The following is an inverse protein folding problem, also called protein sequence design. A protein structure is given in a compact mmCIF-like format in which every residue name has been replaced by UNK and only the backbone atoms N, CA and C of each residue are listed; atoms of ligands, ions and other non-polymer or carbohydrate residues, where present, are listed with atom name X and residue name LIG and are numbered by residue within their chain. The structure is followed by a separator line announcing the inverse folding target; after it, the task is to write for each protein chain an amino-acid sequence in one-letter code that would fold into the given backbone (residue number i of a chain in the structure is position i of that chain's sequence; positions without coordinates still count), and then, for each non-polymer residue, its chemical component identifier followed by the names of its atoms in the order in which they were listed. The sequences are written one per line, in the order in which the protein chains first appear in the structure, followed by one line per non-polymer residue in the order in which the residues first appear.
data_IF_652842723525
#
_entry.id   IF_652842723525
#
_cell.length_a   1.000
_cell.length_b   1.000
_cell.length_c   1.000
_cell.angle_alpha   90.00
_cell.angle_beta   90.00
_cell.angle_gamma   90.00
#
_symmetry.space_group_name_H-M   'P 1'
#
loop_
_entity.id
_entity.type
_entity.pdbx_description
1 polymer ?
#
# COMPACT_ATOMS: atom_id res chain seq x y z
N UNK A 1 24.98 25.31 3.97
CA UNK A 1 25.66 23.34 3.82
C UNK A 1 25.02 22.87 2.36
N UNK A 2 25.16 22.49 1.58
CA UNK A 2 25.09 22.70 0.31
C UNK A 2 23.93 21.59 -0.08
N UNK A 3 23.23 22.11 -0.36
CA UNK A 3 21.68 21.29 -1.37
C UNK A 3 23.04 20.42 -2.43
N UNK A 4 23.57 19.38 -2.11
CA UNK A 4 24.07 18.21 -3.49
C UNK A 4 22.37 18.51 -4.94
N UNK A 5 22.88 18.76 -5.58
CA UNK A 5 22.19 18.93 -7.01
C UNK A 5 22.03 17.36 -7.29
N UNK A 6 20.58 17.02 -7.60
CA UNK A 6 20.12 16.01 -7.66
C UNK A 6 20.46 15.69 -9.59
N UNK A 7 20.89 14.94 -10.05
CA UNK A 7 21.37 14.53 -11.35
C UNK A 7 19.52 14.21 -12.22
N UNK A 8 20.10 14.95 -13.17
CA UNK A 8 18.67 15.11 -14.11
C UNK A 8 18.24 14.03 -14.50
N UNK A 9 17.03 13.98 -14.57
CA UNK A 9 16.58 12.67 -15.89
C UNK A 9 17.54 12.75 -17.13
N UNK A 10 17.84 11.28 -17.54
CA UNK A 10 18.39 11.04 -19.06
C UNK A 10 18.18 12.24 -19.92
N UNK A 11 17.15 12.61 -20.11
CA UNK A 11 17.05 13.97 -21.23
C UNK A 11 17.60 15.42 -21.14
N UNK A 12 17.57 15.19 -19.74
CA UNK A 12 18.25 16.70 -19.17
C UNK A 12 20.39 17.07 -19.06
N UNK A 13 20.90 15.84 -18.89
CA UNK A 13 21.92 16.53 -19.38
C UNK A 13 22.74 16.68 -20.25
N UNK A 14 21.51 16.64 -21.61
CA UNK A 14 22.77 16.89 -22.87
C UNK A 14 21.96 18.30 -23.16
N UNK A 15 21.23 19.19 -21.92
CA UNK A 15 20.20 20.56 -22.42
C UNK A 15 21.60 21.43 -21.78
N UNK A 16 22.14 22.68 -23.06
CA UNK A 16 23.13 23.54 -22.48
C UNK A 16 22.31 24.55 -21.04
N UNK A 17 23.35 24.69 -20.19
CA UNK A 17 23.17 25.79 -19.39
C UNK A 17 22.03 26.88 -19.81
N UNK A 18 22.57 27.36 -20.54
CA UNK A 18 21.51 28.47 -21.31
C UNK A 18 20.39 28.27 -21.94
N UNK A 19 20.33 27.46 -22.12
CA UNK A 19 18.37 26.83 -22.10
C UNK A 19 17.84 26.54 -21.12
N UNK A 20 18.20 26.01 -19.99
CA UNK A 20 18.05 25.98 -18.38
C UNK A 20 17.80 27.25 -17.98
N UNK A 21 18.58 28.10 -18.33
CA UNK A 21 17.96 30.21 -17.87
C UNK A 21 16.95 30.63 -18.35
N UNK A 22 16.90 30.35 -19.75
CA UNK A 22 15.19 30.72 -20.51
C UNK A 22 14.56 30.20 -20.24
N UNK A 23 14.62 28.48 -20.16
CA UNK A 23 13.14 27.76 -19.47
C UNK A 23 12.63 27.68 -18.89
N UNK A 24 13.46 27.63 -17.52
CA UNK A 24 12.77 28.02 -16.21
C UNK A 24 12.37 29.16 -15.86
N UNK A 25 12.46 30.26 -16.22
CA UNK A 25 11.91 31.46 -15.96
C UNK A 25 10.49 31.13 -16.96
N UNK A 26 10.63 30.85 -17.72
CA UNK A 26 9.18 30.63 -18.55
C UNK A 26 8.11 29.43 -17.92
N UNK A 27 8.57 28.64 -17.84
CA UNK A 27 7.96 27.61 -17.11
C UNK A 27 6.93 28.24 -15.64
N UNK A 28 8.06 29.06 -14.79
CA UNK A 28 7.74 30.14 -14.01
C UNK A 28 6.37 30.89 -14.20
N UNK A 29 6.76 31.43 -14.79
CA UNK A 29 5.82 32.37 -15.61
C UNK A 29 4.31 31.91 -16.25
N UNK A 30 4.32 31.12 -16.93
CA UNK A 30 3.20 29.85 -17.11
C UNK A 30 2.53 29.46 -15.92
N UNK A 31 3.62 29.04 -14.94
CA UNK A 31 2.45 28.35 -13.30
C UNK A 31 2.19 29.28 -12.51
N UNK A 32 2.69 30.79 -13.01
CA UNK A 32 1.76 31.92 -12.11
C UNK A 32 0.48 32.55 -13.10
N UNK A 33 0.47 32.25 -14.34
CA UNK A 33 -0.36 32.44 -15.13
C UNK A 33 -1.41 31.58 -14.85
N UNK A 34 -1.32 30.15 -14.99
CA UNK A 34 -2.42 29.48 -14.43
C UNK A 34 -2.49 29.51 -13.26
N UNK A 35 -2.26 29.49 -12.15
CA UNK A 35 -2.80 30.27 -10.27
C UNK A 35 -3.18 31.48 -10.32
N UNK A 36 -3.33 32.85 -11.56
CA UNK A 36 -4.06 33.73 -11.77
C UNK A 36 -5.58 33.18 -12.28
N UNK A 37 -5.59 32.42 -13.65
CA UNK A 37 -6.52 31.85 -13.65
C UNK A 37 -7.29 30.81 -13.06
N UNK A 38 -6.68 30.11 -12.23
CA UNK A 38 -7.27 29.10 -10.96
C UNK A 38 -8.17 29.93 -9.85
N UNK A 39 -7.62 30.93 -9.71
CA UNK A 39 -8.15 31.92 -8.69
C UNK A 39 -9.28 32.81 -9.52
N UNK A 40 -9.23 32.79 -10.55
CA UNK A 40 -10.73 33.50 -11.30
C UNK A 40 -11.35 32.70 -11.21
N UNK A 41 -11.33 31.35 -11.79
CA UNK A 41 -12.15 30.53 -12.04
C UNK A 41 -13.26 30.00 -10.51
N UNK A 42 -12.16 29.83 -9.30
CA UNK A 42 -12.88 29.73 -7.91
C UNK A 42 -13.18 31.19 -7.00
N UNK A 43 -13.46 32.15 -7.70
CA UNK A 43 -13.98 33.58 -6.79
C UNK A 43 -15.25 33.20 -6.25
N UNK A 44 -15.76 32.64 -6.58
CA UNK A 44 -17.17 32.97 -6.02
C UNK A 44 -17.02 31.43 -5.11
N UNK A 45 -16.31 30.96 -5.07
CA UNK A 45 -16.28 29.84 -3.72
C UNK A 45 -14.71 30.05 -2.58
N UNK A 46 -15.63 30.80 -1.73
CA UNK A 46 -14.31 31.67 -0.38
C UNK A 46 -13.45 29.91 -0.07
N UNK A 47 -14.10 29.07 -0.15
CA UNK A 47 -13.17 27.75 0.80
C UNK A 47 -11.88 27.55 -0.53
N UNK A 48 -12.31 27.12 -1.89
CA UNK A 48 -11.21 26.62 -2.71
C UNK A 48 -10.67 28.07 -2.95
N UNK A 49 -11.03 29.51 -3.00
CA UNK A 49 -10.67 30.70 -3.04
C UNK A 49 -9.49 30.72 -2.09
N UNK A 50 -9.59 30.24 -0.46
CA UNK A 50 -8.59 30.60 0.19
C UNK A 50 -7.26 29.37 -0.06
N UNK A 51 -7.58 28.07 -0.27
CA UNK A 51 -6.91 27.27 -0.74
C UNK A 51 -5.84 27.68 -2.07
N UNK A 52 -6.87 28.25 -2.57
CA UNK A 52 -5.56 28.90 -4.45
C UNK A 52 -4.75 30.05 -4.01
N UNK A 53 -5.49 31.01 -2.82
CA UNK A 53 -4.53 31.66 -2.40
C UNK A 53 -3.16 31.28 -1.68
N UNK A 54 -3.49 30.39 -0.71
CA UNK A 54 -2.47 29.58 -0.25
C UNK A 54 -0.92 28.92 -0.73
N UNK A 55 -1.21 29.23 -2.27
CA UNK A 55 -0.49 28.52 -3.60
C UNK A 55 0.33 29.89 -4.07
N UNK A 56 -0.58 31.14 -3.65
CA UNK A 56 0.57 32.32 -3.90
C UNK A 56 1.86 32.66 -3.28
N UNK A 57 1.90 31.83 -2.03
CA UNK A 57 3.26 32.20 -1.32
C UNK A 57 4.66 31.74 -2.30
N UNK A 58 5.59 32.31 -2.02
CA UNK A 58 7.02 32.52 -3.01
C UNK A 58 7.59 30.82 -2.64
N UNK A 59 7.63 30.42 -3.73
CA UNK A 59 8.46 29.14 -3.55
C UNK A 59 9.40 28.87 -2.90
N UNK A 60 9.61 27.73 -1.14
CA UNK A 60 10.62 27.84 -0.94
C UNK A 60 12.03 26.96 -0.92
N UNK A 61 11.52 26.45 -2.29
CA UNK A 61 12.52 25.14 -3.39
C UNK A 61 12.91 26.06 -4.52
N UNK A 62 14.07 26.03 -5.37
CA UNK A 62 14.69 26.54 -6.80
C UNK A 62 14.07 25.76 -7.76
N UNK A 63 13.58 26.29 -8.52
CA UNK A 63 12.94 25.79 -9.75
C UNK A 63 14.13 25.14 -10.72
N UNK A 64 15.13 25.67 -10.72
CA UNK A 64 16.33 25.23 -11.49
C UNK A 64 17.11 23.87 -11.06
N UNK A 65 16.79 23.91 -9.59
CA UNK A 65 17.34 22.70 -8.77
C UNK A 65 16.78 21.38 -8.94
N UNK A 66 14.84 22.20 -8.81
CA UNK A 66 14.33 20.98 -8.99
C UNK A 66 13.14 21.30 -10.41
N UNK A 67 13.49 21.05 -11.24
CA UNK A 67 12.98 21.44 -12.30
C UNK A 67 11.77 19.96 -12.34
N UNK A 68 11.89 18.89 -12.47
CA UNK A 68 10.58 17.93 -12.30
C UNK A 68 9.65 18.48 -11.25
N UNK A 69 9.56 18.89 -10.33
CA UNK A 69 8.68 19.63 -9.65
C UNK A 69 8.18 21.16 -9.90
N UNK A 70 8.48 21.49 -11.25
CA UNK A 70 7.91 23.11 -11.78
C UNK A 70 7.62 22.21 -12.91
N UNK A 71 7.87 20.98 -13.66
CA UNK A 71 7.51 20.67 -14.51
C UNK A 71 5.66 19.99 -14.11
N UNK A 72 5.69 19.02 -12.89
CA UNK A 72 4.54 18.67 -12.55
C UNK A 72 3.55 20.23 -12.01
N UNK A 73 4.10 21.09 -11.44
CA UNK A 73 3.31 22.44 -11.88
C UNK A 73 2.51 22.88 -12.85
N UNK A 74 3.32 22.18 -14.08
CA UNK A 74 2.79 23.34 -15.56
C UNK A 74 2.02 22.35 -16.29
N UNK A 75 2.22 21.21 -16.07
CA UNK A 75 1.57 20.28 -16.77
C UNK A 75 0.27 19.89 -16.25
N UNK A 76 0.53 19.46 -14.77
CA UNK A 76 -0.61 19.16 -13.81
C UNK A 76 -1.66 20.60 -13.34
N UNK A 77 -1.38 21.51 -13.98
CA UNK A 77 -1.75 22.75 -13.83
C UNK A 77 -2.24 22.70 -12.41
N UNK A 78 -1.16 22.36 -11.39
CA UNK A 78 -1.62 22.70 -9.97
C UNK A 78 0.09 23.98 -9.21
N UNK A 79 -0.14 24.19 -8.01
CA UNK A 79 0.76 24.67 -7.13
C UNK A 79 1.48 24.16 -5.81
N UNK A 80 2.41 23.85 -6.39
CA UNK A 80 2.72 22.49 -4.93
C UNK A 80 3.12 23.31 -3.91
N UNK A 81 2.37 23.28 -2.31
CA UNK A 81 1.81 24.12 -1.39
C UNK A 81 3.27 23.83 -0.56
N UNK A 82 3.95 24.62 0.28
CA UNK A 82 4.46 24.97 0.91
C UNK A 82 4.49 23.71 1.65
N UNK A 83 4.07 23.00 2.99
CA UNK A 83 3.77 21.85 3.56
C UNK A 83 4.02 20.61 2.75
N UNK A 84 3.55 20.37 1.36
CA UNK A 84 4.08 19.38 0.53
C UNK A 84 5.26 19.58 0.08
N UNK A 85 5.85 20.41 -0.35
CA UNK A 85 7.56 20.50 -0.45
C UNK A 85 8.30 20.12 0.36
N UNK A 86 8.23 20.91 1.83
CA UNK A 86 8.79 20.96 3.09
C UNK A 86 9.15 19.07 3.23
N UNK A 87 7.79 18.59 3.46
CA UNK A 87 7.45 16.81 3.20
C UNK A 87 8.62 16.49 2.53
N UNK A 88 8.40 16.87 1.53
CA UNK A 88 9.01 15.91 0.15
C UNK A 88 10.96 16.35 0.23
N UNK A 89 11.50 17.65 0.41
CA UNK A 89 12.35 17.86 1.05
C UNK A 89 13.01 17.08 1.78
N UNK A 90 12.28 16.99 2.83
CA UNK A 90 12.72 16.07 4.25
C UNK A 90 12.42 14.28 3.98
N UNK A 91 11.69 13.98 2.73
CA UNK A 91 11.66 12.17 2.73
C UNK A 91 12.99 12.37 1.36
N UNK A 92 13.48 13.11 0.36
CA UNK A 92 14.36 13.15 -0.43
C UNK A 92 15.58 13.13 0.38
N UNK A 93 15.83 13.75 1.11
CA UNK A 93 17.53 14.09 2.55
C UNK A 93 16.78 14.08 3.93
N UNK A 94 16.75 12.88 4.26
CA UNK A 94 16.05 12.25 5.88
C UNK A 94 16.91 12.66 6.62
N UNK A 95 16.47 13.21 7.75
CA UNK A 95 17.83 13.43 9.01
C UNK A 95 18.22 11.94 9.35
N UNK A 96 19.77 12.44 9.44
CA UNK A 96 20.72 11.40 9.64
C UNK A 96 20.67 10.14 8.58
N UNK A 97 20.45 10.48 7.26
CA UNK A 97 19.89 9.39 6.48
C UNK A 97 19.63 8.24 6.45
N UNK A 98 18.75 8.14 7.59
CA UNK A 98 17.45 6.96 7.84
C UNK A 98 16.37 6.85 6.90
N UNK A 99 15.61 5.79 7.66
CA UNK A 99 14.64 5.62 6.98
C UNK A 99 13.71 6.84 7.88
N UNK A 100 12.59 7.06 7.58
CA UNK A 100 11.75 8.59 7.88
C UNK A 100 10.33 8.30 8.03
N UNK A 101 9.28 8.71 8.36
CA UNK A 101 7.96 8.48 8.72
C UNK A 101 7.58 9.66 8.09
N UNK A 102 6.91 10.10 7.46
CA UNK A 102 5.77 11.39 7.14
C UNK A 102 4.38 11.08 7.68
N UNK A 103 3.92 12.02 8.00
CA UNK A 103 2.23 12.14 8.33
C UNK A 103 1.93 13.52 7.87
N UNK A 104 0.96 12.90 6.78
CA UNK A 104 -0.29 14.28 6.05
C UNK A 104 -1.53 13.62 6.58
N UNK A 105 -2.28 14.65 6.51
CA UNK A 105 -4.06 14.60 6.61
C UNK A 105 -3.99 13.95 5.31
N UNK A 106 -5.37 13.67 5.05
CA UNK A 106 -6.01 13.16 4.16
C UNK A 106 -6.35 13.77 3.11
N UNK A 107 -5.99 14.00 1.49
CA UNK A 107 -6.43 14.77 0.84
C UNK A 107 -5.29 16.15 0.40
N UNK A 108 -4.22 16.25 1.24
CA UNK A 108 -3.24 16.73 1.19
C UNK A 108 -2.76 16.68 0.23
N UNK A 109 -3.01 15.62 -1.05
CA UNK A 109 -1.81 15.22 -2.26
C UNK A 109 -0.80 14.43 -2.01
N UNK A 110 -0.64 13.68 -1.04
CA UNK A 110 0.30 12.91 -1.10
C UNK A 110 0.58 11.73 -1.81
N UNK A 111 -0.12 10.86 -3.05
CA UNK A 111 0.39 10.37 -3.42
C UNK A 111 0.23 11.11 -4.78
N UNK A 112 -0.85 12.11 -4.93
CA UNK A 112 -0.76 12.76 -6.29
C UNK A 112 0.52 13.88 -6.36
N UNK A 113 0.79 14.21 -5.77
CA UNK A 113 2.11 15.67 -5.51
C UNK A 113 3.60 15.01 -4.94
N UNK A 114 3.55 14.54 -3.77
CA UNK A 114 4.66 14.49 -2.94
C UNK A 114 5.45 13.53 -3.34
N UNK A 115 4.52 11.78 -3.52
CA UNK A 115 5.39 10.68 -4.12
C UNK A 115 5.94 10.72 -5.34
N UNK A 116 5.52 11.87 -6.27
CA UNK A 116 6.02 11.70 -7.85
C UNK A 116 6.81 12.56 -7.85
N UNK A 117 7.17 14.02 -6.93
CA UNK A 117 8.47 14.44 -7.30
C UNK A 117 8.71 14.12 -6.22
N UNK A 118 8.84 13.00 -5.16
CA UNK A 118 10.19 12.63 -4.73
C UNK A 118 10.76 11.42 -5.30
N UNK A 119 10.50 10.71 -6.12
CA UNK A 119 10.24 9.92 -6.55
C UNK A 119 11.13 10.09 -8.06
N UNK A 120 10.49 11.28 -8.31
CA UNK A 120 11.51 11.91 -9.72
C UNK A 120 12.55 12.48 -9.29
N UNK A 121 12.80 13.15 -7.87
CA UNK A 121 13.67 13.74 -7.79
C UNK A 121 15.20 12.50 -7.40
N UNK A 122 14.56 10.95 -6.75
CA UNK A 122 15.44 10.40 -6.48
C UNK A 122 15.84 8.89 -7.64
N UNK A 123 15.28 9.26 -8.47
CA UNK A 123 15.58 8.40 -10.01
C UNK A 123 16.42 8.70 -10.54
N UNK A 124 17.74 9.46 -10.27
CA UNK A 124 19.44 10.11 -10.62
C UNK A 124 20.04 9.13 -11.59
N UNK A 125 19.25 8.05 -11.88
CA UNK A 125 20.42 6.67 -12.55
C UNK A 125 21.37 6.01 -11.88
N UNK A 126 21.24 6.52 -10.71
CA UNK A 126 22.22 5.64 -9.79
C UNK A 126 21.67 4.72 -8.97
N UNK A 127 20.27 4.65 -8.72
CA UNK A 127 19.33 4.49 -7.37
C UNK A 127 18.36 3.45 -7.90
N UNK A 128 17.63 2.37 -7.41
CA UNK A 128 16.16 1.93 -7.81
C UNK A 128 15.42 2.85 -7.39
N UNK A 129 14.09 3.69 -7.55
CA UNK A 129 13.41 3.82 -7.04
C UNK A 129 12.30 2.90 -7.03
N UNK A 130 11.61 2.75 -5.94
CA UNK A 130 10.23 1.67 -5.62
C UNK A 130 9.34 2.65 -4.87
N UNK A 131 7.95 2.82 -5.36
CA UNK A 131 7.28 3.16 -5.17
C UNK A 131 6.24 2.36 -4.15
N UNK A 132 6.11 1.78 -3.40
CA UNK A 132 5.40 0.52 -2.65
C UNK A 132 3.64 1.11 -2.08
N UNK A 133 3.14 0.15 -2.64
CA UNK A 133 1.51 0.55 -2.44
C UNK A 133 0.68 -0.69 -2.16
N UNK A 134 -0.27 -1.22 -1.26
CA UNK A 134 -1.11 -2.25 -1.15
C UNK A 134 -1.93 -2.07 -2.41
N UNK A 135 -2.13 -3.65 -2.56
CA UNK A 135 -2.50 -4.02 -4.04
C UNK A 135 -4.15 -3.29 -4.14
N UNK A 136 -4.66 -2.68 -3.45
CA UNK A 136 -6.02 -2.41 -3.96
C UNK A 136 -6.02 -0.98 -4.66
N UNK A 137 -4.92 -0.36 -3.98
CA UNK A 137 -4.43 0.93 -4.56
C UNK A 137 -3.64 0.93 -5.63
N UNK A 138 -2.65 -0.09 -6.11
CA UNK A 138 -1.92 -0.60 -7.22
C UNK A 138 -2.29 0.37 -8.25
N UNK A 139 -3.70 0.15 -8.78
CA UNK A 139 -3.78 0.34 -10.47
C UNK A 139 -4.10 1.99 -9.94
N UNK A 140 -4.52 2.80 -9.45
CA UNK A 140 -4.74 4.06 -8.95
C UNK A 140 -3.70 4.79 -9.16
N UNK A 141 -2.50 3.91 -8.20
CA UNK A 141 -1.22 4.82 -8.15
C UNK A 141 -0.47 4.70 -9.09
N UNK A 142 -0.48 3.67 -10.34
CA UNK A 142 -0.31 3.11 -11.84
C UNK A 142 -0.59 4.38 -12.06
N UNK A 143 -1.88 4.42 -12.82
CA UNK A 143 -2.17 5.75 -13.13
C UNK A 143 -2.23 7.21 -12.89
N UNK A 144 -1.78 7.34 -11.70
CA UNK A 144 -1.18 9.16 -11.00
C UNK A 144 0.24 8.86 -11.70
N UNK A 145 1.36 7.98 -11.76
CA UNK A 145 2.43 7.92 -11.56
C UNK A 145 2.86 8.51 -13.09
N UNK A 146 1.82 6.84 -14.05
CA UNK A 146 1.75 7.59 -15.59
C UNK A 146 1.61 8.91 -15.79
N UNK A 147 0.56 9.57 -15.51
CA UNK A 147 -0.45 10.75 -15.73
C UNK A 147 0.73 11.99 -15.28
N UNK A 148 1.48 11.58 -13.94
CA UNK A 148 2.31 12.78 -13.56
C UNK A 148 3.78 12.53 -13.96
N UNK A 149 4.23 11.31 -14.30
CA UNK A 149 5.73 11.09 -14.76
C UNK A 149 6.18 11.15 -15.95
N UNK A 150 5.00 10.11 -17.08
CA UNK A 150 5.07 9.89 -18.36
C UNK A 150 5.26 10.91 -19.29
N UNK A 151 4.48 12.24 -18.92
CA UNK A 151 4.33 13.14 -19.74
C UNK A 151 5.57 14.18 -19.80
N UNK A 152 5.27 15.10 -19.94
CA UNK A 152 6.77 16.40 -20.03
C UNK A 152 8.09 15.79 -19.22
N UNK A 153 7.75 15.31 -18.06
CA UNK A 153 9.05 14.64 -17.43
C UNK A 153 9.20 13.11 -18.11
N UNK A 154 9.13 12.90 -18.80
CA UNK A 154 9.55 11.53 -19.69
C UNK A 154 10.06 10.56 -18.89
N UNK A 155 9.66 10.33 -17.39
CA UNK A 155 10.07 9.13 -17.22
C UNK A 155 9.11 7.29 -16.37
N UNK A 156 10.02 6.82 -17.54
CA UNK A 156 8.88 5.84 -17.47
C UNK A 156 8.89 4.79 -16.30
N UNK A 157 7.51 4.29 -16.28
CA UNK A 157 7.06 3.80 -15.01
C UNK A 157 6.82 2.49 -14.92
N UNK A 158 7.74 1.60 -14.58
CA UNK A 158 8.07 0.17 -14.40
C UNK A 158 7.53 -0.39 -13.48
N UNK A 159 7.42 -1.77 -13.67
CA UNK A 159 6.35 -2.73 -12.26
C UNK A 159 6.90 -3.74 -12.37
N UNK A 160 7.32 -4.07 -10.92
CA UNK A 160 8.00 -5.54 -10.85
C UNK A 160 7.21 -6.84 -11.33
N UNK A 161 7.93 -7.03 -12.37
CA UNK A 161 7.23 -8.52 -13.13
C UNK A 161 7.47 -10.03 -12.50
N UNK A 162 6.83 -10.01 -10.92
CA UNK A 162 7.00 -11.19 -10.26
C UNK A 162 5.75 -11.19 -9.15
N UNK A 163 5.21 -12.54 -9.37
CA UNK A 163 3.99 -13.08 -8.66
C UNK A 163 4.53 -14.07 -8.40
N UNK A 164 3.59 -15.24 -6.99
CA UNK A 164 4.28 -16.41 -6.74
C UNK A 164 4.04 -17.46 -8.03
N UNK A 165 2.93 -17.24 -8.89
CA UNK A 165 3.05 -18.25 -9.99
C UNK A 165 4.51 -18.58 -10.81
N UNK A 166 5.26 -17.66 -11.12
CA UNK A 166 6.69 -17.33 -12.02
C UNK A 166 7.05 -18.42 -11.34
N UNK A 167 7.41 -19.33 -12.38
CA UNK A 167 8.95 -19.97 -11.82
C UNK A 167 9.85 -19.56 -12.71
N UNK A 168 10.75 -19.24 -11.62
CA UNK A 168 12.31 -18.73 -11.81
C UNK A 168 13.54 -19.42 -12.19
N UNK A 169 14.01 -19.55 -13.86
CA UNK A 169 15.43 -20.28 -13.46
C UNK A 169 16.72 -19.05 -13.86
N UNK A 170 17.26 -20.09 -14.01
CA UNK A 170 19.19 -18.64 -14.11
C UNK A 170 18.71 -17.97 -15.27
N UNK A 171 18.18 -18.06 -16.34
CA UNK A 171 17.71 -17.65 -17.19
C UNK A 171 16.82 -16.28 -17.21
N UNK A 172 15.56 -16.10 -16.19
CA UNK A 172 14.87 -15.24 -15.99
C UNK A 172 15.26 -14.55 -14.93
N UNK A 173 16.26 -14.78 -14.08
CA UNK A 173 17.06 -14.31 -13.03
C UNK A 173 17.95 -12.92 -13.46
N UNK A 174 18.51 -13.77 -14.57
CA UNK A 174 19.43 -12.49 -15.02
C UNK A 174 18.53 -11.60 -16.29
N UNK A 175 17.41 -12.17 -16.76
CA UNK A 175 16.62 -10.93 -17.70
C UNK A 175 16.25 -10.18 -16.20
N UNK A 176 15.54 -10.23 -15.30
CA UNK A 176 14.81 -9.62 -14.12
C UNK A 176 16.32 -8.64 -13.67
N UNK A 177 17.03 -9.53 -13.26
CA UNK A 177 18.55 -8.59 -12.69
C UNK A 177 18.79 -7.32 -14.21
N UNK A 178 18.52 -7.29 -14.94
CA UNK A 178 18.95 -6.35 -16.44
C UNK A 178 17.38 -5.31 -16.27
N UNK A 179 16.43 -5.95 -16.05
CA UNK A 179 15.06 -5.18 -16.28
C UNK A 179 15.16 -4.79 -15.18
N UNK A 180 15.53 -4.51 -13.65
CA UNK A 180 16.27 -3.38 -13.02
C UNK A 180 17.44 -2.68 -13.13
N UNK A 181 18.36 -2.93 -13.46
CA UNK A 181 19.52 -2.03 -13.60
C UNK A 181 18.72 -1.15 -14.80
N UNK A 182 18.01 -1.26 -16.08
CA UNK A 182 17.62 -0.62 -17.11
C UNK A 182 16.97 0.60 -16.30
N UNK A 183 16.09 0.02 -15.23
CA UNK A 183 14.64 0.79 -14.42
C UNK A 183 15.62 2.09 -13.71
N UNK A 184 16.59 1.49 -13.18
CA UNK A 184 18.12 2.42 -12.43
C UNK A 184 18.12 3.39 -13.32
N UNK A 185 18.84 2.58 -13.98
CA UNK A 185 19.62 3.09 -15.17
C UNK A 185 18.95 4.47 -16.22
N UNK A 186 17.88 4.25 -16.46
CA UNK A 186 17.28 4.86 -17.27
C UNK A 186 16.46 6.48 -16.23
N UNK A 187 16.76 6.37 -15.54
CA UNK A 187 16.12 7.03 -13.96
C UNK A 187 14.26 7.04 -14.34
N UNK A 188 14.32 5.87 -14.32
CA UNK A 188 12.85 5.09 -14.55
C UNK A 188 12.50 5.01 -12.69
N UNK A 189 10.93 4.58 -12.52
CA UNK A 189 10.07 4.63 -11.32
C UNK A 189 9.15 3.50 -11.42
N UNK A 190 9.62 2.82 -10.42
CA UNK A 190 9.20 1.21 -10.30
C UNK A 190 8.18 1.02 -9.26
N UNK A 191 6.72 0.65 -9.58
CA UNK A 191 6.03 0.69 -8.72
C UNK A 191 5.62 -1.22 -8.25
N UNK A 192 5.48 -1.32 -6.66
CA UNK A 192 5.85 -2.56 -6.54
C UNK A 192 4.72 -2.44 -4.98
N UNK A 193 4.41 -3.62 -5.21
CA UNK A 193 3.41 -4.32 -3.98
C UNK A 193 4.32 -5.26 -3.26
N UNK A 194 3.62 -5.07 -1.57
CA UNK A 194 4.69 -6.01 -0.75
C UNK A 194 4.52 -7.52 -1.38
N UNK A 195 3.58 -7.87 -1.69
CA UNK A 195 3.25 -9.22 -2.53
C UNK A 195 4.79 -9.41 -3.36
N UNK A 196 4.88 -8.69 -3.97
CA UNK A 196 5.72 -9.16 -4.93
C UNK A 196 6.96 -9.15 -4.57
N UNK A 197 7.58 -8.52 -3.20
CA UNK A 197 9.22 -8.55 -2.58
C UNK A 197 8.78 -9.47 -1.90
N UNK A 198 8.27 -9.99 -1.15
CA UNK A 198 7.59 -11.29 -0.04
C UNK A 198 7.68 -12.38 -1.02
N UNK A 199 6.74 -12.55 -2.22
CA UNK A 199 6.95 -13.98 -3.49
C UNK A 199 8.02 -14.04 -3.39
N UNK A 200 9.05 -13.00 -3.93
CA UNK A 200 10.74 -13.21 -4.57
C UNK A 200 11.79 -13.76 -3.09
N UNK A 201 11.28 -13.46 -1.95
CA UNK A 201 12.00 -13.36 -0.85
C UNK A 201 11.61 -14.95 -0.74
N UNK A 202 10.55 -15.09 -0.48
CA UNK A 202 10.13 -16.88 -0.39
C UNK A 202 10.44 -18.27 -1.29
N UNK A 203 10.62 -17.14 -2.62
CA UNK A 203 10.86 -18.46 -3.57
C UNK A 203 12.37 -18.33 -3.59
N UNK A 204 13.13 -17.41 -3.40
CA UNK A 204 15.20 -17.24 -3.16
C UNK A 204 15.40 -18.71 -2.19
N UNK A 205 14.48 -18.67 -0.41
CA UNK A 205 14.37 -19.17 -0.15
C UNK A 205 14.00 -20.94 0.07
N UNK A 206 12.75 -20.66 -0.90
CA UNK A 206 12.44 -22.63 -1.30
C UNK A 206 13.48 -23.10 -2.22
N UNK A 207 13.82 -22.46 -3.55
CA UNK A 207 15.14 -22.26 -3.72
C UNK A 207 16.56 -23.16 -3.51
N UNK A 208 16.85 -22.69 -2.14
CA UNK A 208 17.34 -23.06 -1.24
C UNK A 208 17.42 -24.16 -0.90
N UNK A 209 16.32 -24.22 -0.07
CA UNK A 209 15.39 -25.64 0.46
C UNK A 209 15.61 -26.96 -0.32
N UNK A 210 15.37 -26.21 -1.51
CA UNK A 210 15.43 -27.48 -2.27
C UNK A 210 16.65 -27.91 -2.80
N UNK A 211 18.25 -27.22 -2.76
CA UNK A 211 19.10 -28.18 -3.15
C UNK A 211 19.85 -27.41 -4.43
N UNK A 212 19.07 -26.31 -4.59
CA UNK A 212 19.32 -25.82 -6.33
C UNK A 212 20.32 -24.74 -5.93
N UNK A 213 21.59 -24.58 -5.03
CA UNK A 213 22.46 -23.84 -4.48
C UNK A 213 22.79 -22.28 -5.47
N UNK A 214 23.23 -23.38 -6.86
CA UNK A 214 23.25 -21.70 -8.18
C UNK A 214 22.17 -20.88 -8.05
N UNK A 215 21.39 -20.83 -8.14
CA UNK A 215 19.91 -20.60 -8.92
C UNK A 215 19.70 -19.39 -7.43
N UNK A 216 19.72 -20.24 -6.43
CA UNK A 216 19.16 -19.58 -4.73
C UNK A 216 20.40 -18.42 -4.58
N UNK A 217 21.67 -18.84 -4.72
CA UNK A 217 22.47 -17.81 -5.07
C UNK A 217 22.49 -16.80 -5.90
N UNK A 218 22.03 -16.68 -7.17
CA UNK A 218 22.00 -15.77 -8.10
C UNK A 218 20.56 -15.27 -7.82
N UNK A 219 19.66 -15.53 -7.02
CA UNK A 219 18.36 -15.21 -6.51
C UNK A 219 18.82 -14.22 -5.12
N UNK A 220 19.49 -14.60 -4.66
CA UNK A 220 19.86 -13.85 -3.47
C UNK A 220 20.49 -12.73 -3.93
N UNK A 221 21.43 -12.76 -4.37
CA UNK A 221 22.18 -11.60 -5.37
C UNK A 221 21.88 -10.49 -5.82
N UNK A 222 20.63 -10.92 -6.43
CA UNK A 222 19.98 -10.26 -6.90
C UNK A 222 18.99 -9.39 -5.65
N UNK A 223 18.59 -9.85 -4.55
CA UNK A 223 17.81 -9.58 -3.53
C UNK A 223 18.66 -8.21 -2.95
N UNK A 224 19.82 -8.93 -2.61
CA UNK A 224 20.89 -7.71 -1.94
C UNK A 224 21.22 -6.81 -2.72
N UNK A 225 21.55 -6.84 -4.07
CA UNK A 225 20.95 -5.63 -5.08
C UNK A 225 20.10 -4.92 -4.92
N UNK A 226 18.62 -4.89 -5.28
CA UNK A 226 17.67 -4.61 -4.37
C UNK A 226 17.82 -3.82 -2.82
N UNK A 227 17.89 -4.79 -1.71
CA UNK A 227 18.06 -3.96 -0.83
C UNK A 227 19.27 -2.92 -0.53
N UNK A 228 20.61 -2.98 -1.34
CA UNK A 228 21.38 -1.85 -1.21
C UNK A 228 21.49 -0.74 -2.03
N UNK A 229 20.66 -1.07 -2.96
CA UNK A 229 20.90 0.04 -4.43
C UNK A 229 19.28 0.77 -4.27
N UNK A 230 18.17 0.05 -3.74
CA UNK A 230 17.32 0.69 -3.89
C UNK A 230 17.08 2.23 -2.97
N UNK A 231 15.70 2.65 -3.06
CA UNK A 231 14.57 3.77 -2.59
C UNK A 231 13.57 3.93 -2.13
N UNK A 232 12.64 3.34 -1.47
CA UNK A 232 11.59 2.83 -1.16
C UNK A 232 10.75 3.97 -0.47
N UNK A 233 9.92 4.52 -1.04
CA UNK A 233 9.05 5.07 -1.10
C UNK A 233 7.23 4.35 -0.75
N UNK A 234 6.92 4.53 0.34
CA UNK A 234 5.47 3.90 0.74
C UNK A 234 4.49 4.55 1.08
N UNK A 235 3.32 4.63 0.39
CA UNK A 235 2.35 5.21 0.41
C UNK A 235 1.43 4.46 1.52
N UNK A 236 0.79 4.91 2.59
CA UNK A 236 -0.13 4.26 3.01
C UNK A 236 0.19 3.28 4.08
N UNK A 237 1.53 3.60 4.88
CA UNK A 237 2.53 2.74 5.17
C UNK A 237 1.98 1.96 6.83
N UNK A 238 1.14 2.53 7.51
CA UNK A 238 -0.04 2.00 8.16
C UNK A 238 -0.55 0.66 7.84
N UNK A 239 -0.88 0.72 6.78
CA UNK A 239 -1.57 -0.68 6.00
C UNK A 239 -0.95 -1.29 5.44
N UNK A 240 0.01 -0.65 4.63
CA UNK A 240 1.29 -1.87 4.32
C UNK A 240 2.12 -2.56 5.18
N UNK A 241 2.33 -2.14 6.28
CA UNK A 241 3.31 -2.85 7.14
C UNK A 241 2.43 -3.49 8.56
N UNK A 242 0.73 -3.10 8.33
CA UNK A 242 0.20 -4.37 9.24
C UNK A 242 -0.01 -5.23 9.02
N UNK A 243 0.12 -5.93 10.27
CA UNK A 243 -0.15 -7.76 10.56
C UNK A 243 -1.31 -8.22 10.06
N UNK A 244 -1.82 -7.37 9.34
CA UNK A 244 -3.39 -8.25 9.07
C UNK A 244 -3.44 -8.25 7.45
N UNK A 245 -2.10 -7.94 6.88
CA UNK A 245 -1.63 -8.38 5.84
C UNK A 245 -0.85 -9.23 5.69
N UNK A 246 -0.43 -10.05 6.41
CA UNK A 246 0.84 -10.61 6.36
C UNK A 246 0.57 -12.03 5.42
N UNK A 247 1.42 -11.79 4.48
CA UNK A 247 1.04 -13.05 3.42
C UNK A 247 1.47 -14.13 3.92
N UNK A 248 0.75 -15.23 4.39
CA UNK A 248 1.04 -16.27 5.17
C UNK A 248 0.62 -17.39 3.43
N UNK A 249 2.35 -18.00 3.17
CA UNK A 249 1.97 -19.00 2.18
C UNK A 249 2.25 -20.85 2.74
N UNK A 250 1.46 -21.62 2.07
CA UNK A 250 1.63 -22.97 2.80
C UNK A 250 2.82 -23.50 1.65
N UNK A 251 3.72 -24.21 2.27
CA UNK A 251 4.63 -25.04 1.46
C UNK A 251 4.06 -26.64 1.23
N UNK A 252 4.61 -27.24 0.39
CA UNK A 252 4.18 -28.48 0.29
C UNK A 252 2.76 -29.14 -0.60
N UNK A 253 1.93 -29.94 -0.71
CA UNK A 253 1.20 -30.85 -1.14
C UNK A 253 0.23 -30.52 -0.18
N UNK A 254 -0.92 -30.02 -0.87
CA UNK A 254 -2.34 -29.54 -0.42
C UNK A 254 -2.63 -31.01 0.30
N UNK A 255 -2.91 -30.51 1.98
CA UNK A 255 -3.07 -31.78 2.63
C UNK A 255 -4.70 -31.37 2.97
N UNK A 256 -5.54 -32.07 3.54
CA UNK A 256 -6.70 -32.07 4.36
C UNK A 256 -6.06 -31.25 5.74
N UNK A 257 -7.03 -29.99 5.66
CA UNK A 257 -7.00 -29.21 7.15
C UNK A 257 -6.99 -30.35 8.28
N UNK A 258 -5.96 -30.04 9.10
CA UNK A 258 -5.87 -30.77 10.58
C UNK A 258 -7.47 -30.52 11.66
N UNK A 259 -7.81 -31.46 11.98
CA UNK A 259 -9.34 -31.74 12.37
C UNK A 259 -10.73 -31.04 11.40
N UNK A 260 -10.37 -31.16 9.67
CA UNK A 260 -11.17 -30.83 9.26
C UNK A 260 -12.39 -30.75 9.53
N UNK A 261 -13.23 -32.03 9.61
CA UNK A 261 -14.48 -32.23 9.78
C UNK A 261 -14.75 -31.35 10.94
N UNK A 262 -14.19 -31.87 12.18
CA UNK A 262 -14.44 -30.88 13.01
C UNK A 262 -14.74 -29.76 13.42
N UNK A 263 -14.06 -28.56 12.12
CA UNK A 263 -13.61 -27.50 12.99
C UNK A 263 -14.83 -26.71 12.35
N UNK A 264 -15.98 -27.15 10.91
CA UNK A 264 -16.96 -26.63 10.72
C UNK A 264 -17.94 -27.30 11.41
N UNK A 265 -17.97 -28.37 11.77
CA UNK A 265 -19.36 -29.14 12.34
C UNK A 265 -19.05 -28.92 13.71
N UNK A 266 -18.16 -28.55 14.51
CA UNK A 266 -17.93 -27.76 15.69
C UNK A 266 -18.79 -26.46 16.14
N UNK A 267 -18.34 -25.63 14.68
CA UNK A 267 -19.24 -24.12 14.82
C UNK A 267 -20.11 -24.60 14.28
N UNK A 268 -20.98 -25.05 13.69
CA UNK A 268 -22.62 -25.53 13.38
C UNK A 268 -23.51 -26.59 14.33
N UNK A 269 -22.33 -27.00 15.08
CA UNK A 269 -23.08 -27.64 16.23
C UNK A 269 -23.43 -26.06 17.44
N UNK A 270 -22.16 -25.74 17.64
CA UNK A 270 -22.12 -24.57 19.08
C UNK A 270 -23.58 -23.48 18.41
N UNK A 271 -23.20 -23.24 16.99
CA UNK A 271 -24.47 -21.90 16.74
C UNK A 271 -25.84 -22.44 16.81
N UNK A 272 -25.59 -23.84 16.14
CA UNK A 272 -27.76 -24.87 16.47
C UNK A 272 -27.85 -24.43 17.92
N UNK A 273 -26.79 -24.87 18.90
CA UNK A 273 -27.15 -24.72 20.66
C UNK A 273 -27.83 -23.50 21.09
N UNK A 274 -26.76 -21.62 20.55
CA UNK A 274 -26.86 -20.75 20.30
C UNK A 274 -28.40 -20.56 19.83
N UNK A 275 -28.97 -20.44 18.53
CA UNK A 275 -30.23 -20.93 17.86
C UNK A 275 -31.51 -21.34 18.91
N UNK A 276 -30.76 -22.22 18.93
CA UNK A 276 -31.83 -23.09 20.03
C UNK A 276 -32.16 -22.27 21.22
N UNK A 277 -31.51 -22.09 22.15
CA UNK A 277 -31.88 -20.92 23.28
C UNK A 277 -32.16 -19.59 23.18
N UNK A 278 -31.53 -19.04 21.62
CA UNK A 278 -32.05 -17.80 21.59
C UNK A 278 -33.85 -17.93 20.99
N UNK A 279 -34.33 -18.94 20.56
CA UNK A 279 -35.85 -19.41 20.30
C UNK A 279 -36.66 -19.35 21.61
N UNK A 280 -35.87 -20.18 22.62
CA UNK A 280 -36.45 -19.99 24.09
C UNK A 280 -36.36 -18.57 24.68
N UNK A 281 -35.26 -17.96 24.48
CA UNK A 281 -34.86 -16.51 25.19
C UNK A 281 -35.99 -15.20 24.75
N UNK A 282 -36.35 -15.72 23.17
CA UNK A 282 -37.27 -15.19 22.74
C UNK A 282 -38.65 -15.09 23.49
N UNK A 283 -39.23 -16.01 23.92
CA UNK A 283 -40.44 -15.89 24.86
C UNK A 283 -40.26 -15.98 26.19
N UNK A 284 -38.53 -15.82 26.60
CA UNK A 284 -38.71 -15.12 27.94
C UNK A 284 -38.39 -13.81 27.88
N UNK A 285 -37.96 -13.36 26.58
CA UNK A 285 -38.02 -11.70 27.05
C UNK A 285 -38.11 -11.50 25.36
N UNK A 286 -39.53 -10.73 25.59
CA UNK A 286 -39.72 -10.54 23.67
C UNK A 286 -39.66 -9.34 23.53
N UNK A 287 -38.93 -8.47 24.28
CA UNK A 287 -38.52 -7.09 23.70
C UNK A 287 -36.92 -7.06 23.93
N UNK A 288 -36.38 -8.30 24.73
CA UNK A 288 -34.82 -8.36 24.47
C UNK A 288 -34.14 -8.79 23.15
N UNK A 289 -34.79 -9.55 22.80
CA UNK A 289 -34.17 -10.34 21.41
C UNK A 289 -34.97 -10.14 20.51
N UNK A 290 -34.30 -9.94 19.35
CA UNK A 290 -35.33 -10.20 17.95
C UNK A 290 -34.55 -10.99 17.26
N UNK A 291 -35.37 -12.05 16.33
CA UNK A 291 -35.53 -12.85 15.69
C UNK A 291 -35.80 -13.19 13.97
N UNK A 292 -35.04 -13.14 13.69
CA UNK A 292 -35.48 -13.19 11.76
C UNK A 292 -35.31 -14.70 11.52
N UNK A 293 -35.85 -15.09 10.78
CA UNK A 293 -36.12 -16.79 10.23
C UNK A 293 -36.49 -16.60 9.23
N UNK A 294 -35.50 -16.59 7.97
CA UNK A 294 -35.74 -16.26 6.57
C UNK A 294 -35.85 -17.69 5.94
N UNK A 295 -36.92 -18.41 6.62
CA UNK A 295 -37.21 -20.24 5.63
C UNK A 295 -36.78 -20.80 6.86
N UNK A 296 -37.13 -22.08 6.70
CA UNK A 296 -37.45 -23.40 7.10
C UNK A 296 -35.52 -23.87 7.48
N UNK A 297 -34.81 -23.50 6.62
CA UNK A 297 -33.07 -24.13 6.78
C UNK A 297 -32.61 -22.84 7.06
N UNK A 298 -32.54 -21.98 8.16
CA UNK A 298 -31.69 -21.03 7.82
C UNK A 298 -31.10 -20.58 9.12
N UNK A 299 -30.19 -19.99 9.45
CA UNK A 299 -29.57 -19.65 11.07
C UNK A 299 -30.42 -18.44 11.30
N UNK A 300 -31.09 -18.35 12.48
CA UNK A 300 -31.97 -17.16 12.50
C UNK A 300 -30.54 -15.81 12.62
N UNK A 301 -31.19 -14.52 12.12
CA UNK A 301 -30.48 -13.45 12.52
C UNK A 301 -30.79 -12.92 13.83
N UNK A 302 -29.75 -12.92 14.70
CA UNK A 302 -29.92 -13.04 16.15
C UNK A 302 -30.05 -11.52 16.91
N UNK A 303 -30.53 -10.34 16.99
CA UNK A 303 -30.39 -9.19 17.27
C UNK A 303 -30.33 -9.06 18.96
N UNK A 304 -29.35 -8.93 20.02
CA UNK A 304 -29.61 -8.99 21.23
C UNK A 304 -29.72 -7.40 21.77
N UNK A 305 -31.12 -6.47 22.27
CA UNK A 305 -31.56 -5.51 22.36
C UNK A 305 -31.22 -5.03 23.64
N UNK A 306 -30.76 -5.89 24.86
CA UNK A 306 -29.91 -5.95 26.16
C UNK A 306 -29.53 -6.70 26.32
N UNK A 307 -28.65 -6.43 27.48
CA UNK A 307 -27.74 -7.34 27.57
C UNK A 307 -27.65 -9.19 28.94
N UNK A 308 -29.48 -8.86 29.59
CA UNK A 308 -30.00 -9.81 29.77
C UNK A 308 -30.23 -11.01 29.11
N UNK A 309 -30.86 -10.91 28.22
CA UNK A 309 -31.10 -11.66 26.94
C UNK A 309 -29.73 -12.47 26.68
N UNK A 310 -28.91 -11.97 26.13
CA UNK A 310 -27.36 -11.79 25.77
C UNK A 310 -27.07 -13.22 27.30
N UNK A 311 -26.58 -12.58 28.41
CA UNK A 311 -26.16 -13.20 29.01
C UNK A 311 -26.99 -14.81 28.95
N UNK A 312 -28.27 -14.68 29.50
CA UNK A 312 -29.07 -15.78 29.50
C UNK A 312 -29.17 -16.89 28.40
N UNK A 313 -29.18 -16.51 27.43
CA UNK A 313 -28.79 -17.42 25.72
C UNK A 313 -27.28 -17.87 26.28
N UNK A 314 -26.36 -17.37 26.12
CA UNK A 314 -25.17 -17.51 26.54
C UNK A 314 -24.71 -19.00 28.17
N UNK A 315 -25.67 -18.50 29.04
CA UNK A 315 -25.31 -19.11 30.05
C UNK A 315 -26.02 -20.53 29.70
N UNK A 316 -27.14 -20.34 29.07
CA UNK A 316 -27.90 -21.81 28.58
C UNK A 316 -27.03 -22.50 27.55
N UNK A 317 -26.37 -21.96 26.58
CA UNK A 317 -26.00 -22.54 25.61
C UNK A 317 -24.86 -23.30 26.29
N UNK A 318 -23.82 -23.01 26.76
CA UNK A 318 -22.74 -23.03 27.61
C UNK A 318 -23.13 -24.77 28.49
N UNK A 319 -23.90 -24.06 29.91
CA UNK A 319 -24.45 -25.18 29.99
C UNK A 319 -25.05 -26.67 29.81
N UNK A 320 -25.80 -26.13 28.57
CA UNK A 320 -26.07 -27.23 27.56
C UNK A 320 -24.11 -28.16 27.08
N UNK A 321 -23.96 -27.12 26.77
CA UNK A 321 -22.29 -27.86 26.22
C UNK A 321 -21.61 -28.42 27.09
N UNK A 322 -21.56 -28.23 28.39
CA UNK A 322 -20.89 -28.64 29.47
C UNK A 322 -21.43 -30.01 30.34
N UNK A 323 -22.88 -30.22 30.08
CA UNK A 323 -24.24 -31.19 30.49
C UNK A 323 -24.32 -32.55 29.33
N UNK A 324 -24.50 -32.38 28.29
CA UNK A 324 -24.79 -33.12 27.07
C UNK A 324 -23.69 -33.53 26.33
N UNK A 325 -22.88 -32.72 25.84
CA UNK A 325 -21.44 -32.25 25.57
C UNK A 325 -21.89 -31.78 24.23
N UNK A 326 -20.57 -31.75 23.17
CA UNK A 326 -20.86 -31.33 21.63
C UNK A 326 -19.58 -32.39 21.24
N UNK A 327 -19.91 -32.40 19.57
CA UNK A 327 -18.84 -33.02 18.73
C UNK A 327 -17.36 -32.34 18.89
N UNK A 328 -16.78 -33.03 19.10
CA UNK A 328 -14.96 -32.84 19.61
C UNK A 328 -15.03 -31.47 20.85
N UNK A 329 -16.16 -31.84 21.85
CA UNK A 329 -15.88 -31.22 23.19
C UNK A 329 -16.68 -32.30 23.86
N UNK A 330 -15.88 -33.40 24.10
CA UNK A 330 -16.33 -34.67 25.35
C UNK A 330 -16.44 -34.32 27.44
N UNK A 331 -16.82 -32.64 27.10
CA UNK A 331 -17.04 -32.16 28.58
C UNK A 331 -17.74 -32.96 29.07
N UNK A 332 -19.34 -32.96 28.64
CA UNK A 332 -20.18 -33.74 29.32
C UNK A 332 -19.84 -35.79 29.31
N UNK A 333 -18.98 -35.63 29.16
CA UNK A 333 -18.38 -37.12 29.03
C UNK A 333 -17.39 -37.46 29.79
N UNK A 334 -16.47 -36.13 30.59
CA UNK A 334 -15.37 -36.27 31.14
C UNK A 334 -16.11 -37.07 32.88
N UNK A 335 -15.84 -38.15 33.31
CA UNK A 335 -16.34 -38.30 34.85
C UNK A 335 -15.48 -37.39 35.66
N UNK A 336 -16.23 -36.62 36.43
CA UNK A 336 -16.48 -35.65 37.81
C UNK A 336 -14.96 -36.34 38.88
N UNK A 337 -13.93 -35.49 38.71
CA UNK A 337 -12.70 -36.05 39.43
C UNK A 337 -13.30 -35.61 41.12
#
# INVERSE_FOLDING_TARGET
MGATGTSPGPNREGLPAGWKEAVVPLAVSISALQAAERLWRVRDNTQDLVRELSGLEPRTWDPKAFPDSLLLEVEGNIRIRRVQEDIAATMRDPPSRKNAFMQLNMGEGKSSVIDPIVAAALADGLRLVRVIVAKPQSRQMLDILVSKLGGVMNRRIYQMPLSRSVKLDASQVRILANYYQQCAASGGVMLVQPEHVLSFQLMTVETAIRGETALAKSMWDMHDMLNSKARDIVDESDENFSTKFELIYTVGDQRSIGNGPERWIIIQEVLGIVGKYSRQAKTKFPRGVELDEVGRSSFPLIRFLNSDSGHDILRQSIAHICKLGAQGFPIGRQAKR
#
